data_IF_483452748830
#
_entry.id   IF_483452748830
#
_cell.length_a   1.000
_cell.length_b   1.000
_cell.length_c   1.000
_cell.angle_alpha   90.00
_cell.angle_beta   90.00
_cell.angle_gamma   90.00
#
_symmetry.space_group_name_H-M   'P 1'
#
loop_
_entity.id
_entity.type
_entity.pdbx_description
1 polymer ?
#
# COMPACT_ATOMS: atom_id res chain seq x y z
N UNK A 1 -15.35 -8.95 8.78
CA UNK A 1 -14.65 -10.32 8.86
C UNK A 1 -13.64 -10.30 7.57
N UNK A 2 -12.25 -10.10 8.12
CA UNK A 2 -11.03 -9.93 7.72
C UNK A 2 -10.36 -11.25 6.58
N UNK A 3 -10.59 -10.80 5.39
CA UNK A 3 -9.82 -11.50 4.51
C UNK A 3 -8.81 -12.30 4.19
N UNK A 4 -8.10 -13.00 5.35
CA UNK A 4 -7.13 -14.32 5.65
C UNK A 4 -7.38 -15.35 4.75
N UNK A 5 -6.53 -14.51 3.15
CA UNK A 5 -7.03 -15.82 1.98
C UNK A 5 -5.80 -16.27 2.05
N UNK A 6 -5.02 -17.62 2.19
CA UNK A 6 -4.05 -18.06 1.66
C UNK A 6 -3.98 -18.56 0.41
N UNK A 7 -3.29 -17.65 -0.54
CA UNK A 7 -2.97 -17.36 -2.00
C UNK A 7 -3.96 -17.46 -2.77
N UNK A 8 -4.25 -16.29 -3.52
CA UNK A 8 -4.24 -15.88 -5.10
C UNK A 8 -4.17 -14.73 -5.15
N UNK A 9 -3.72 -14.53 -6.06
CA UNK A 9 -2.77 -13.16 -6.98
C UNK A 9 -4.76 -12.56 -7.44
N UNK A 10 -5.21 -13.93 -7.96
CA UNK A 10 -6.85 -12.87 -8.20
C UNK A 10 -7.38 -11.97 -6.55
N UNK A 11 -7.24 -12.29 -5.60
CA UNK A 11 -8.12 -11.90 -4.40
C UNK A 11 -7.53 -10.49 -4.61
N UNK A 12 -6.00 -10.88 -4.36
CA UNK A 12 -5.25 -9.33 -4.02
C UNK A 12 -5.71 -8.28 -5.35
N UNK A 13 -5.56 -8.86 -6.51
CA UNK A 13 -6.44 -7.79 -7.60
C UNK A 13 -7.76 -7.51 -7.53
N UNK A 14 -8.44 -8.39 -7.37
CA UNK A 14 -9.78 -7.31 -7.23
C UNK A 14 -10.06 -6.86 -5.41
N UNK A 15 -9.07 -7.44 -4.92
CA UNK A 15 -9.36 -5.60 -3.58
C UNK A 15 -8.55 -4.69 -3.84
N UNK A 16 -7.78 -4.75 -4.74
CA UNK A 16 -6.94 -3.12 -5.10
C UNK A 16 -8.40 -3.12 -5.76
N UNK A 17 -8.94 -3.58 -7.22
CA UNK A 17 -9.67 -3.02 -8.01
C UNK A 17 -10.65 -2.64 -7.11
N UNK A 18 -10.97 -3.22 -6.41
CA UNK A 18 -12.74 -2.28 -5.36
C UNK A 18 -12.23 -1.05 -5.13
N UNK A 19 -10.75 -1.37 -3.95
CA UNK A 19 -10.71 0.01 -3.30
C UNK A 19 -10.26 1.22 -4.31
N UNK A 20 -9.49 0.68 -5.43
CA UNK A 20 -9.81 2.13 -6.43
C UNK A 20 -11.11 2.04 -6.96
N UNK A 21 -11.82 1.40 -7.29
CA UNK A 21 -13.19 2.27 -7.44
C UNK A 21 -13.63 3.00 -6.55
N UNK A 22 -13.72 2.26 -5.30
CA UNK A 22 -14.51 3.44 -4.41
C UNK A 22 -14.24 4.57 -4.50
N UNK A 23 -12.71 4.79 -4.25
CA UNK A 23 -11.83 5.87 -4.43
C UNK A 23 -12.12 7.34 -5.55
N UNK A 24 -12.26 6.45 -6.90
CA UNK A 24 -12.72 7.12 -8.26
C UNK A 24 -13.90 7.68 -8.01
N UNK A 25 -14.85 6.83 -7.59
CA UNK A 25 -16.36 7.39 -7.42
C UNK A 25 -16.43 8.67 -6.54
N UNK A 26 -15.51 8.29 -5.25
CA UNK A 26 -15.57 9.75 -4.05
C UNK A 26 -14.76 10.86 -4.82
N UNK A 27 -13.80 10.62 -6.00
CA UNK A 27 -13.65 12.02 -6.20
C UNK A 27 -13.67 12.75 -8.00
N UNK A 28 -14.97 11.60 -8.37
CA UNK A 28 -14.78 11.91 -9.67
C UNK A 28 -14.59 11.15 -10.15
N UNK A 29 -14.84 10.75 -11.82
CA UNK A 29 -13.91 9.67 -12.23
C UNK A 29 -13.01 10.22 -13.19
N UNK A 30 -11.85 9.29 -13.06
CA UNK A 30 -10.77 10.33 -14.64
C UNK A 30 -11.25 9.59 -15.44
N UNK A 31 -10.97 10.62 -16.82
CA UNK A 31 -11.85 10.65 -17.56
C UNK A 31 -10.74 9.69 -18.69
N UNK A 32 -9.30 9.28 -18.19
CA UNK A 32 -8.66 8.70 -19.03
C UNK A 32 -8.54 7.20 -18.37
N UNK A 33 -8.67 5.83 -19.36
CA UNK A 33 -8.49 4.33 -18.83
C UNK A 33 -6.97 4.30 -17.58
N UNK A 34 -7.23 3.72 -16.88
CA UNK A 34 -5.98 3.40 -15.59
C UNK A 34 -5.00 2.96 -16.26
N UNK A 35 -4.56 2.88 -17.45
CA UNK A 35 -3.18 2.51 -18.26
C UNK A 35 -2.18 2.60 -17.71
N UNK A 36 -1.73 3.63 -16.44
CA UNK A 36 -0.46 3.65 -15.79
C UNK A 36 -0.81 3.74 -14.26
N UNK A 37 -1.20 2.54 -13.50
CA UNK A 37 -1.35 2.47 -12.09
C UNK A 37 -0.21 3.62 -11.23
N UNK A 38 1.16 3.74 -11.78
CA UNK A 38 2.38 4.28 -11.18
C UNK A 38 1.84 5.86 -11.73
N UNK A 39 0.67 6.47 -11.93
CA UNK A 39 0.70 8.15 -12.19
C UNK A 39 -0.46 8.39 -10.90
N UNK A 40 -1.10 7.55 -10.75
CA UNK A 40 -1.89 7.70 -9.70
C UNK A 40 -1.55 7.10 -8.27
N UNK A 41 -0.47 6.92 -7.93
CA UNK A 41 0.06 6.00 -6.72
C UNK A 41 0.96 4.87 -6.55
N UNK A 42 1.31 4.44 -5.42
CA UNK A 42 1.77 3.30 -5.68
C UNK A 42 1.47 2.42 -4.48
N UNK A 43 1.76 1.02 -4.62
CA UNK A 43 1.53 0.05 -3.11
C UNK A 43 2.46 0.01 -2.49
N UNK A 44 2.49 0.75 -0.94
CA UNK A 44 3.32 0.07 0.42
C UNK A 44 3.00 -1.48 0.97
N UNK A 45 4.30 -1.90 0.90
CA UNK A 45 3.91 -3.03 2.02
C UNK A 45 4.72 -2.64 2.99
N UNK A 46 3.47 -2.81 4.46
CA UNK A 46 3.80 -2.17 6.00
C UNK A 46 3.76 -3.58 6.68
N UNK A 47 5.09 -3.78 7.13
CA UNK A 47 5.16 -5.17 8.18
C UNK A 47 4.23 -4.81 9.15
N UNK A 48 3.21 -5.50 9.98
CA UNK A 48 2.40 -5.06 10.66
C UNK A 48 3.58 -5.47 11.87
N UNK A 49 2.67 -4.70 13.54
CA UNK A 49 3.76 -5.04 14.53
C UNK A 49 4.96 -4.70 14.66
N UNK A 50 5.83 -3.61 13.74
CA UNK A 50 7.07 -3.58 13.60
C UNK A 50 7.02 -1.62 13.72
N UNK A 51 6.84 -1.06 14.90
CA UNK A 51 7.05 0.08 15.38
C UNK A 51 8.27 0.58 16.14
N UNK A 52 8.55 1.61 16.32
CA UNK A 52 9.55 1.97 17.14
C UNK A 52 9.04 2.67 18.50
N UNK A 53 7.33 3.57 18.30
CA UNK A 53 6.59 4.57 18.98
C UNK A 53 7.46 5.48 19.42
N UNK A 54 8.52 5.92 18.42
CA UNK A 54 9.53 7.18 18.98
C UNK A 54 8.77 8.58 18.09
N UNK A 55 7.87 8.44 17.03
CA UNK A 55 7.03 9.47 16.79
C UNK A 55 7.73 10.57 15.73
N UNK A 56 9.05 9.92 15.14
CA UNK A 56 9.56 10.53 14.22
C UNK A 56 9.63 10.35 12.93
N UNK A 57 8.51 9.07 12.38
CA UNK A 57 7.88 9.36 11.36
C UNK A 57 6.42 9.87 11.18
N UNK A 58 5.49 10.27 12.56
CA UNK A 58 4.92 10.81 12.36
C UNK A 58 5.44 12.59 12.45
N UNK A 59 6.06 13.42 12.67
CA UNK A 59 6.85 14.76 12.22
C UNK A 59 6.84 14.38 10.79
N UNK A 60 7.80 13.83 10.61
CA UNK A 60 8.43 13.59 9.24
C UNK A 60 7.17 13.31 7.95
N UNK A 61 6.22 12.62 8.19
CA UNK A 61 5.65 12.45 7.22
C UNK A 61 3.91 13.36 7.70
N UNK A 62 4.33 14.17 8.39
CA UNK A 62 3.80 15.81 8.76
C UNK A 62 1.84 15.29 8.74
N UNK A 63 2.03 14.19 9.71
CA UNK A 63 0.72 13.60 10.52
C UNK A 63 0.35 12.32 9.18
N UNK A 64 0.64 12.30 8.36
CA UNK A 64 0.32 10.99 7.37
C UNK A 64 0.48 10.24 8.08
N UNK A 65 0.93 9.62 8.71
CA UNK A 65 1.57 8.48 9.41
C UNK A 65 0.52 8.51 11.07
N UNK A 66 -0.07 7.66 11.93
CA UNK A 66 -0.19 7.64 13.16
C UNK A 66 1.04 7.51 14.36
N UNK A 67 1.23 7.35 15.77
CA UNK A 67 1.72 7.68 16.26
C UNK A 67 2.51 6.15 16.78
N UNK A 68 1.82 5.37 15.92
CA UNK A 68 2.24 3.79 15.84
C UNK A 68 2.66 3.37 14.22
N UNK A 69 3.49 4.65 14.17
CA UNK A 69 3.69 3.77 12.13
C UNK A 69 2.35 3.52 11.67
N UNK A 70 1.47 3.82 11.55
CA UNK A 70 0.47 2.87 10.91
C UNK A 70 -0.16 4.06 9.40
N UNK A 71 0.07 3.65 8.31
CA UNK A 71 -0.74 4.60 7.43
C UNK A 71 -2.23 4.59 7.44
N UNK A 72 -2.59 5.43 7.07
CA UNK A 72 -3.56 6.30 6.97
C UNK A 72 -4.89 5.06 6.66
N UNK A 73 -6.20 4.49 7.86
CA UNK A 73 -7.12 3.61 7.22
C UNK A 73 -7.86 3.46 6.02
N UNK A 74 -8.43 4.69 5.19
CA UNK A 74 -8.64 4.72 3.80
C UNK A 74 -7.43 4.36 2.97
N UNK A 75 -6.30 4.18 2.82
CA UNK A 75 -5.43 3.51 1.97
C UNK A 75 -5.30 1.91 2.02
N UNK A 76 -5.80 1.66 2.93
CA UNK A 76 -5.64 -0.16 3.02
C UNK A 76 -6.62 -0.91 2.41
N UNK A 77 -6.28 -1.98 1.60
CA UNK A 77 -6.64 -2.34 0.60
C UNK A 77 -6.58 -4.01 0.91
N UNK A 78 -5.20 -4.44 1.49
CA UNK A 78 -5.22 -6.39 1.54
C UNK A 78 -4.81 -6.52 2.68
N UNK A 79 -4.55 -7.44 3.02
CA UNK A 79 -3.69 -8.06 4.70
C UNK A 79 -3.17 -9.94 4.60
N UNK A 80 -2.36 -9.54 4.14
CA UNK A 80 -1.46 -11.17 4.09
C UNK A 80 -0.95 -11.79 5.09
N UNK A 81 -0.62 -12.78 5.29
CA UNK A 81 0.07 -13.76 6.53
C UNK A 81 1.27 -14.66 5.67
N UNK A 82 2.18 -13.56 6.00
CA UNK A 82 3.70 -14.38 5.35
C UNK A 82 4.02 -14.42 4.06
N UNK A 83 3.80 -12.88 3.61
CA UNK A 83 4.51 -12.54 2.58
C UNK A 83 5.76 -12.12 2.00
N UNK A 84 6.22 -13.19 1.32
CA UNK A 84 7.57 -12.95 1.18
C UNK A 84 8.51 -13.88 2.53
N UNK A 85 7.87 -14.93 3.67
CA UNK A 85 8.24 -15.27 4.59
C UNK A 85 8.37 -14.70 5.51
N UNK A 86 7.57 -13.43 5.66
CA UNK A 86 7.83 -12.52 7.30
C UNK A 86 7.06 -13.31 7.99
N UNK A 87 7.80 -13.29 9.24
CA UNK A 87 7.31 -13.42 10.48
C UNK A 87 6.02 -12.97 10.96
N UNK A 88 5.34 -11.68 10.14
CA UNK A 88 4.80 -10.76 10.24
C UNK A 88 3.48 -10.74 9.80
N UNK A 89 2.18 -10.00 9.44
CA UNK A 89 1.23 -10.12 8.63
C UNK A 89 1.82 -8.92 7.53
N UNK A 90 1.68 -8.66 6.95
CA UNK A 90 2.02 -7.44 5.67
C UNK A 90 0.59 -7.15 5.50
N UNK A 91 0.51 -5.51 5.19
CA UNK A 91 -0.72 -4.74 5.20
C UNK A 91 -0.21 -3.68 4.01
N UNK A 92 -1.18 -4.23 2.87
CA UNK A 92 -1.04 -3.33 1.53
C UNK A 92 -1.53 -1.92 1.45
N UNK A 93 -1.50 -1.30 1.06
CA UNK A 93 -2.05 0.08 1.51
C UNK A 93 -1.62 0.80 0.46
N UNK A 94 -2.80 1.54 -0.87
CA UNK A 94 -2.74 2.09 -2.20
C UNK A 94 -2.30 3.42 -1.55
N UNK A 95 -1.12 4.16 -1.95
CA UNK A 95 -0.66 5.68 -1.29
C UNK A 95 -0.93 6.52 -2.71
N UNK A 96 -1.83 7.41 -2.67
CA UNK A 96 -2.20 8.27 -3.93
C UNK A 96 -0.76 9.09 -4.14
N UNK A 97 -0.56 9.29 -5.69
CA UNK A 97 0.85 9.92 -5.98
C UNK A 97 0.86 11.28 -4.99
N UNK A 98 0.05 12.17 -4.53
CA UNK A 98 0.45 13.44 -3.58
C UNK A 98 0.97 13.12 -2.54
N UNK A 99 0.90 11.93 -1.98
CA UNK A 99 1.04 11.80 -0.83
C UNK A 99 2.61 10.73 -1.03
N UNK A 100 2.73 10.60 -2.04
CA UNK A 100 3.97 9.61 -1.92
C UNK A 100 5.60 10.34 -1.41
N UNK A 101 5.44 11.41 -1.42
CA UNK A 101 6.57 12.36 -1.27
C UNK A 101 6.64 12.56 0.65
N UNK A 102 5.47 12.18 1.23
CA UNK A 102 4.69 12.21 2.52
C UNK A 102 5.36 10.89 3.09
N UNK A 103 5.40 10.08 2.51
CA UNK A 103 5.44 8.48 2.81
C UNK A 103 7.51 8.41 2.30
N UNK A 104 7.45 8.50 1.66
CA UNK A 104 8.96 8.38 1.00
C UNK A 104 9.90 9.16 2.36
N UNK A 105 9.61 10.54 2.77
CA UNK A 105 10.15 11.27 4.01
C UNK A 105 10.01 9.98 5.32
N UNK A 106 8.61 9.49 6.05
CA UNK A 106 8.97 8.79 6.91
C UNK A 106 9.47 7.64 6.86
N UNK A 107 10.29 6.77 5.57
CA UNK A 107 10.49 5.48 5.04
C UNK A 107 12.05 5.98 5.40
N UNK A 108 12.76 7.42 5.34
CA UNK A 108 14.32 8.03 5.33
C UNK A 108 14.58 7.40 6.86
N UNK A 109 13.73 7.99 7.74
CA UNK A 109 13.85 8.23 9.00
C UNK A 109 13.36 6.61 10.21
N UNK A 110 12.78 6.18 9.06
CA UNK A 110 12.34 4.65 10.28
C UNK A 110 13.46 3.85 10.53
N UNK A 111 13.86 3.42 11.70
CA UNK A 111 14.93 2.81 11.56
C UNK A 111 14.56 1.16 11.14
N UNK A 112 13.56 0.16 11.85
CA UNK A 112 12.85 -0.96 11.54
C UNK A 112 12.89 -1.81 10.32
N UNK A 113 12.64 -0.36 8.96
CA UNK A 113 12.44 -0.89 7.67
C UNK A 113 11.22 -1.76 7.63
N UNK A 114 10.26 -0.98 8.64
CA UNK A 114 8.29 -1.30 8.36
C UNK A 114 8.06 -1.14 7.12
N UNK A 115 8.52 -0.53 6.51
CA UNK A 115 8.10 -0.28 4.76
C UNK A 115 8.99 -0.52 3.79
N UNK A 116 8.00 -1.16 2.74
CA UNK A 116 8.41 -1.20 1.42
C UNK A 116 7.34 -1.06 0.18
N UNK A 117 8.24 -0.41 -0.65
CA UNK A 117 7.09 -0.53 -1.88
C UNK A 117 7.30 -1.75 -2.30
N UNK A 118 6.07 -1.99 -3.17
CA UNK A 118 5.35 -3.47 -3.32
C UNK A 118 6.87 -3.94 -4.64
N UNK A 119 6.83 -2.97 -5.63
CA UNK A 119 7.62 -2.98 -6.72
C UNK A 119 9.15 -3.44 -6.88
N UNK A 120 9.81 -2.38 -5.16
CA UNK A 120 10.95 -3.29 -4.88
C UNK A 120 10.95 -4.39 -4.34
N UNK A 121 10.21 -4.66 -3.11
CA UNK A 121 10.09 -5.72 -2.80
C UNK A 121 9.73 -6.99 -2.92
N UNK A 122 8.70 -7.23 -3.91
CA UNK A 122 8.54 -8.53 -4.80
C UNK A 122 7.90 -8.00 -6.61
N UNK A 123 9.41 -7.50 -7.15
CA UNK A 123 9.13 -6.90 -8.51
C UNK A 123 8.29 -7.83 -9.20
N UNK A 124 8.75 -8.96 -9.54
CA UNK A 124 7.91 -10.35 -10.48
C UNK A 124 6.80 -10.24 -10.58
N UNK A 125 5.91 -10.02 -8.58
CA UNK A 125 4.30 -9.95 -8.16
C UNK A 125 4.21 -9.17 -9.32
N UNK A 126 4.29 -7.68 -8.47
CA UNK A 126 4.32 -6.79 -8.74
C UNK A 126 3.72 -6.15 -10.73
N UNK A 127 4.87 -6.62 -11.24
CA UNK A 127 5.05 -6.87 -12.48
C UNK A 127 3.50 -7.64 -13.31
N UNK A 128 3.05 -9.31 -12.85
CA UNK A 128 2.15 -9.68 -12.87
C UNK A 128 0.75 -9.25 -12.48
N UNK A 129 1.03 -8.36 -11.19
CA UNK A 129 -0.63 -7.83 -10.72
C UNK A 129 -0.74 -6.27 -12.12
N UNK A 130 0.49 -5.79 -12.53
CA UNK A 130 -0.13 -5.09 -13.57
C UNK A 130 -0.46 -4.96 -14.95
N UNK A 131 -0.02 -6.51 -15.09
CA UNK A 131 -0.54 -7.22 -16.51
C UNK A 131 -1.74 -7.75 -16.05
N UNK A 132 -2.28 -8.05 -15.08
CA UNK A 132 -4.00 -8.37 -14.62
C UNK A 132 -4.87 -7.16 -14.57
N UNK A 133 -4.32 -5.93 -14.08
CA UNK A 133 -5.53 -4.97 -14.15
C UNK A 133 -5.78 -4.60 -15.13
N UNK A 134 -7.33 -4.57 -15.53
CA UNK A 134 -7.90 -4.25 -16.70
C UNK A 134 -7.66 -2.92 -16.61
N UNK A 135 -7.73 -2.34 -18.19
CA UNK A 135 -8.01 -1.15 -18.17
C UNK A 135 -8.95 -0.31 -17.62
N UNK A 136 -8.88 0.34 -16.04
CA UNK A 136 -10.81 0.65 -15.80
C UNK A 136 -10.64 1.64 -16.32
#
# INVERSE_FOLDING_TARGET
MWNVDPYHVAYFTQALHLALQQRTQLVGQPTAPMVDLSRWGRILCFSTLLTTHDGITLAESNCFLDESDVPPIDTWFYLENNFLDAERPTLFCWIPKPFEPLMEAAMQVEMMQSYVWLGVAAPHFYHQLLAKLPHL
#
